data_IF_357101925293
#
_entry.id   IF_357101925293
#
_cell.length_a   1.000
_cell.length_b   1.000
_cell.length_c   1.000
_cell.angle_alpha   90.00
_cell.angle_beta   90.00
_cell.angle_gamma   90.00
#
_symmetry.space_group_name_H-M   'P 1'
#
loop_
_entity.id
_entity.type
_entity.pdbx_description
1 polymer ?
#
# COMPACT_ATOMS: atom_id res chain seq x y z
N UNK A 1 11.35 16.02 -24.31
CA UNK A 1 10.71 14.44 -23.26
C UNK A 1 11.35 15.31 -22.14
N UNK A 2 10.87 14.77 -20.77
CA UNK A 2 11.31 15.00 -19.55
C UNK A 2 12.49 14.04 -19.22
N UNK A 3 13.75 14.37 -18.96
CA UNK A 3 14.53 12.92 -18.18
C UNK A 3 14.84 13.27 -17.15
N UNK A 4 14.19 11.68 -16.50
CA UNK A 4 13.60 11.81 -15.24
C UNK A 4 15.09 10.77 -14.45
N UNK A 5 15.96 11.67 -13.45
CA UNK A 5 17.03 10.83 -13.05
C UNK A 5 17.09 10.58 -11.79
N UNK A 6 17.28 9.43 -11.39
CA UNK A 6 17.19 9.23 -9.94
C UNK A 6 19.18 9.47 -9.26
N UNK A 7 19.73 10.01 -10.01
CA UNK A 7 21.06 10.39 -9.76
C UNK A 7 21.52 10.70 -8.59
N UNK A 8 20.45 11.30 -7.84
CA UNK A 8 20.32 11.97 -6.42
C UNK A 8 20.94 13.64 -6.59
N UNK A 9 21.64 13.87 -7.77
CA UNK A 9 21.83 15.42 -8.23
C UNK A 9 21.32 16.36 -8.00
N UNK A 10 20.14 16.84 -7.30
CA UNK A 10 19.38 18.01 -7.42
C UNK A 10 17.84 17.59 -6.97
N UNK A 11 17.28 18.46 -6.90
CA UNK A 11 15.67 18.21 -6.42
C UNK A 11 15.21 16.79 -6.88
N UNK A 12 14.48 16.12 -6.18
CA UNK A 12 13.26 15.27 -5.89
C UNK A 12 12.83 15.37 -7.62
N UNK A 13 12.42 14.54 -8.73
CA UNK A 13 12.25 14.17 -9.87
C UNK A 13 11.05 13.64 -9.81
N UNK A 14 9.74 13.59 -9.06
CA UNK A 14 9.08 12.92 -8.77
C UNK A 14 7.79 13.67 -9.43
N UNK A 15 6.34 13.30 -9.54
CA UNK A 15 5.29 13.62 -9.82
C UNK A 15 4.88 14.92 -8.39
N UNK A 16 4.50 15.68 -8.32
CA UNK A 16 4.15 17.25 -7.27
C UNK A 16 4.96 17.52 -6.95
N UNK A 17 6.61 17.00 -7.33
CA UNK A 17 7.80 17.97 -7.18
C UNK A 17 8.46 18.71 -8.34
N UNK A 18 8.83 20.23 -8.07
CA UNK A 18 9.57 20.44 -9.18
C UNK A 18 8.32 21.56 -9.78
N UNK A 19 8.60 20.80 -11.52
CA UNK A 19 7.97 21.35 -12.67
C UNK A 19 7.49 20.06 -13.24
N UNK A 20 7.19 18.94 -12.52
CA UNK A 20 6.64 17.85 -13.01
C UNK A 20 5.38 17.75 -12.32
N UNK A 21 4.24 17.45 -13.47
CA UNK A 21 2.42 17.67 -13.40
C UNK A 21 2.78 16.21 -12.18
N UNK A 22 1.55 16.11 -11.45
CA UNK A 22 1.35 15.12 -10.27
C UNK A 22 0.77 14.26 -11.33
N UNK A 23 -0.38 14.33 -12.70
CA UNK A 23 -0.33 13.39 -13.37
C UNK A 23 0.79 13.20 -14.67
N UNK A 24 1.65 12.48 -14.18
CA UNK A 24 2.78 12.31 -15.12
C UNK A 24 2.81 11.27 -16.02
N UNK A 25 2.76 10.91 -16.62
CA UNK A 25 2.92 9.59 -17.35
C UNK A 25 3.87 9.56 -18.62
N UNK A 26 4.59 8.35 -18.77
CA UNK A 26 5.95 7.81 -19.44
C UNK A 26 4.84 7.72 -20.73
N UNK A 27 6.02 8.11 -21.99
CA UNK A 27 5.41 7.20 -23.23
C UNK A 27 4.86 6.19 -23.26
N UNK A 28 4.26 5.47 -23.69
CA UNK A 28 4.05 3.67 -24.11
C UNK A 28 5.27 3.11 -24.33
N UNK A 29 6.23 3.56 -25.41
CA UNK A 29 7.32 2.97 -25.52
C UNK A 29 8.50 3.32 -24.64
N UNK A 30 8.39 3.84 -23.44
CA UNK A 30 9.16 4.05 -22.01
C UNK A 30 8.54 3.27 -20.73
N UNK A 31 7.62 3.06 -21.20
CA UNK A 31 7.09 2.25 -20.00
C UNK A 31 7.52 0.88 -19.36
N UNK A 32 7.72 0.10 -18.68
CA UNK A 32 8.50 -0.94 -18.30
C UNK A 32 7.75 -2.04 -18.69
N UNK A 33 6.18 -1.60 -19.13
CA UNK A 33 5.23 -2.44 -19.20
C UNK A 33 4.07 -1.92 -19.79
N UNK A 34 4.24 -2.50 -21.05
CA UNK A 34 2.66 -1.84 -21.68
C UNK A 34 1.47 -2.52 -21.72
N UNK A 35 0.12 -1.97 -21.57
CA UNK A 35 -0.64 -3.03 -21.80
C UNK A 35 -1.20 -3.72 -20.89
N UNK A 36 -0.67 -3.28 -19.44
CA UNK A 36 -1.05 -3.65 -18.00
C UNK A 36 -2.00 -1.83 -17.51
N UNK A 37 -3.17 -2.52 -18.11
CA UNK A 37 -4.57 -1.35 -17.74
C UNK A 37 -3.95 -1.23 -16.46
N UNK A 38 -3.85 0.46 -15.66
CA UNK A 38 -3.65 0.75 -14.99
C UNK A 38 -3.78 0.07 -13.48
N UNK A 39 -2.53 0.13 -12.63
CA UNK A 39 -2.51 -0.66 -11.20
C UNK A 39 -3.96 -1.35 -10.90
N UNK A 40 -4.46 -2.36 -11.23
CA UNK A 40 -5.54 -2.80 -10.76
C UNK A 40 -5.77 -2.53 -9.31
N UNK A 41 -6.47 -1.68 -8.80
CA UNK A 41 -6.66 -1.70 -6.53
C UNK A 41 -7.73 -2.90 -7.03
N UNK A 42 -7.69 -4.15 -7.72
CA UNK A 42 -8.12 -5.29 -7.31
C UNK A 42 -7.12 -6.49 -6.80
N UNK A 43 -7.12 -6.05 -5.40
CA UNK A 43 -6.33 -6.93 -4.86
C UNK A 43 -6.57 -8.59 -5.35
N UNK A 44 -6.18 -9.85 -5.92
CA UNK A 44 -6.32 -10.83 -6.21
C UNK A 44 -6.38 -11.79 -4.96
N UNK A 45 -7.20 -11.76 -3.95
CA UNK A 45 -6.69 -12.19 -2.58
C UNK A 45 -7.12 -13.45 -2.52
N UNK A 46 -6.19 -14.43 -2.27
CA UNK A 46 -6.18 -15.92 -2.16
C UNK A 46 -7.12 -16.22 -0.94
N UNK A 47 -7.80 -16.99 -0.79
CA UNK A 47 -8.31 -17.71 0.72
C UNK A 47 -7.51 -17.72 1.78
N UNK A 48 -6.12 -18.02 1.69
CA UNK A 48 -5.17 -18.16 2.71
C UNK A 48 -5.17 -16.34 2.90
N UNK A 49 -4.93 -15.34 2.18
CA UNK A 49 -5.07 -14.53 2.49
C UNK A 49 -6.13 -13.68 3.21
N UNK A 50 -7.05 -14.24 3.05
CA UNK A 50 -8.16 -13.47 3.31
C UNK A 50 -8.94 -14.64 4.90
N UNK A 51 -8.16 -15.58 5.20
CA UNK A 51 -8.27 -16.22 6.33
C UNK A 51 -7.51 -15.66 7.38
N UNK A 52 -5.94 -14.81 7.35
CA UNK A 52 -5.34 -14.02 7.83
C UNK A 52 -6.19 -12.56 8.14
N UNK A 53 -6.79 -11.65 6.96
CA UNK A 53 -7.50 -10.92 7.13
C UNK A 53 -8.53 -10.73 8.15
N UNK A 54 -9.04 -11.71 8.31
CA UNK A 54 -10.47 -11.80 8.92
C UNK A 54 -10.37 -11.89 10.43
N UNK A 55 -9.29 -12.35 10.98
CA UNK A 55 -9.17 -12.56 12.16
C UNK A 55 -8.64 -10.99 12.68
N UNK A 56 -7.86 -10.44 11.86
CA UNK A 56 -6.94 -8.82 11.83
C UNK A 56 -8.34 -8.00 12.10
N UNK A 57 -9.05 -7.79 11.03
CA UNK A 57 -10.33 -6.92 10.78
C UNK A 57 -11.14 -7.11 11.98
N UNK A 58 -11.60 -8.33 12.87
CA UNK A 58 -12.72 -8.51 13.73
C UNK A 58 -11.81 -8.24 15.19
N UNK A 59 -10.13 -8.50 14.85
CA UNK A 59 -9.82 -7.96 16.23
C UNK A 59 -10.13 -6.43 16.39
N UNK A 60 -9.23 -5.65 15.47
CA UNK A 60 -9.21 -4.49 15.38
C UNK A 60 -10.36 -3.47 15.31
N UNK A 61 -11.61 -4.30 15.50
CA UNK A 61 -13.23 -3.37 14.99
C UNK A 61 -13.58 -3.49 16.39
N UNK A 62 -12.63 -4.30 17.27
CA UNK A 62 -13.13 -4.17 19.11
C UNK A 62 -12.48 -3.01 19.34
N UNK A 63 -12.85 -2.14 20.55
CA UNK A 63 -12.69 -0.90 21.30
C UNK A 63 -11.62 -1.33 22.37
N UNK A 64 -10.54 -0.69 22.01
CA UNK A 64 -9.30 -0.34 22.91
C UNK A 64 -8.39 -1.74 22.47
N UNK A 65 -8.79 -2.47 21.49
CA UNK A 65 -7.73 -3.35 20.75
C UNK A 65 -6.50 -3.02 20.45
N UNK A 66 -5.86 -2.14 20.57
CA UNK A 66 -4.50 -1.31 20.67
C UNK A 66 -4.18 -1.56 21.87
N UNK A 67 -4.42 -1.02 23.28
CA UNK A 67 -4.11 -1.68 24.48
C UNK A 67 -4.00 -3.21 24.43
N UNK A 68 -5.07 -3.82 24.15
CA UNK A 68 -5.18 -5.33 24.60
C UNK A 68 -4.24 -6.08 24.07
N UNK A 69 -4.17 -5.84 22.72
CA UNK A 69 -3.22 -6.41 21.83
C UNK A 69 -1.53 -5.63 23.03
N UNK A 70 -1.39 -4.17 22.63
CA UNK A 70 0.13 -4.14 22.82
C UNK A 70 0.10 -4.48 24.75
N UNK A 71 -0.50 -4.25 25.47
CA UNK A 71 -0.43 -4.68 27.21
C UNK A 71 -0.44 -5.91 27.33
N UNK A 72 -0.74 -7.05 26.18
CA UNK A 72 -0.36 -8.35 26.13
C UNK A 72 -1.68 -8.97 27.23
N UNK A 73 -2.75 -8.67 27.38
CA UNK A 73 -3.91 -9.44 28.17
C UNK A 73 -4.53 -10.61 27.25
N UNK A 74 -3.63 -11.66 27.41
CA UNK A 74 -3.78 -12.95 26.62
C UNK A 74 -5.48 -13.35 27.23
N UNK A 75 -6.13 -13.18 28.80
CA UNK A 75 -7.09 -13.66 28.93
C UNK A 75 -8.32 -12.53 28.27
N UNK A 76 -8.42 -11.76 27.52
CA UNK A 76 -9.03 -10.97 26.85
C UNK A 76 -8.99 -11.14 25.25
N UNK A 77 -7.61 -11.50 24.71
CA UNK A 77 -7.21 -11.82 23.45
C UNK A 77 -8.25 -12.99 23.07
N UNK A 78 -7.82 -14.36 24.10
CA UNK A 78 -8.48 -15.73 23.85
C UNK A 78 -10.40 -15.49 23.80
N UNK A 79 -10.86 -14.38 24.10
CA UNK A 79 -12.55 -14.03 24.03
C UNK A 79 -12.75 -13.65 22.94
N UNK A 80 -12.10 -13.40 22.06
CA UNK A 80 -12.08 -12.55 20.46
C UNK A 80 -11.98 -13.67 19.24
N UNK A 81 -11.77 -14.97 19.58
CA UNK A 81 -12.08 -16.27 18.70
C UNK A 81 -12.97 -17.10 19.09
#
# INVERSE_FOLDING_TARGET
>A
MATLSNTGHGPLQVPEFGSIPLNFELAPEARFAHGLVEYRHAPRLIKREMAMLRPMLHITEQGGWDRTILDSDETKLAKWY
#
